data_IF_998673855153
#
_entry.id   IF_998673855153
#
_cell.length_a   1.000
_cell.length_b   1.000
_cell.length_c   1.000
_cell.angle_alpha   90.00
_cell.angle_beta   90.00
_cell.angle_gamma   90.00
#
_symmetry.space_group_name_H-M   'P 1'
#
loop_
_entity.id
_entity.type
_entity.pdbx_description
1 polymer ?
#
# COMPACT_ATOMS: atom_id res chain seq x y z
N UNK A 1 -29.18 -1.35 1.15
CA UNK A 1 -28.02 -0.04 1.24
C UNK A 1 -26.81 -1.30 1.13
N UNK A 2 -25.68 -0.92 0.38
CA UNK A 2 -24.46 -1.63 -0.11
C UNK A 2 -23.89 -0.75 0.75
N UNK A 3 -23.44 -1.13 1.79
CA UNK A 3 -22.01 -0.19 2.63
C UNK A 3 -21.13 -0.93 1.76
N UNK A 4 -20.93 0.28 1.06
CA UNK A 4 -19.00 0.70 0.58
C UNK A 4 -18.17 0.17 1.62
N UNK A 5 -17.62 -0.38 2.48
CA UNK A 5 -16.67 -1.00 3.13
C UNK A 5 -15.20 -0.89 2.25
N UNK A 6 -14.50 0.52 3.23
CA UNK A 6 -13.67 1.13 2.72
C UNK A 6 -12.56 -0.14 3.15
N UNK A 7 -11.25 -0.23 2.30
CA UNK A 7 -10.49 -1.51 1.97
C UNK A 7 -9.74 -0.21 3.48
N UNK A 8 -8.85 -1.52 4.30
CA UNK A 8 -7.77 -1.23 5.11
C UNK A 8 -6.65 -1.39 4.79
N UNK A 9 -5.63 -0.45 4.35
CA UNK A 9 -4.29 -0.94 4.00
C UNK A 9 -3.10 -0.53 5.68
N UNK A 10 -2.14 -1.26 5.69
CA UNK A 10 -1.21 -0.60 6.28
C UNK A 10 -0.79 0.93 6.02
N UNK A 11 -0.04 1.38 7.07
CA UNK A 11 1.01 2.53 6.93
C UNK A 11 1.90 2.71 5.66
N UNK A 12 2.61 1.36 6.05
CA UNK A 12 3.69 1.12 4.97
C UNK A 12 3.67 1.43 3.43
N UNK A 13 1.87 0.92 3.31
CA UNK A 13 1.79 0.72 1.97
C UNK A 13 1.04 2.31 1.39
N UNK A 14 0.81 3.35 2.24
CA UNK A 14 -0.44 4.19 2.49
C UNK A 14 1.16 4.92 2.27
N UNK A 15 2.01 4.82 3.29
CA UNK A 15 3.60 5.81 2.80
C UNK A 15 4.10 5.25 1.28
N UNK A 16 4.43 4.24 0.84
CA UNK A 16 4.61 3.74 -0.54
C UNK A 16 3.92 4.38 -1.65
N UNK A 17 2.61 4.68 -1.51
CA UNK A 17 1.82 5.23 -2.58
C UNK A 17 2.27 6.85 -2.56
N UNK A 18 2.38 7.66 -1.55
CA UNK A 18 2.80 8.59 -1.29
C UNK A 18 4.16 8.93 -1.81
N UNK A 19 4.88 8.10 -1.02
CA UNK A 19 6.62 8.31 -1.89
C UNK A 19 6.28 8.55 -3.56
N UNK A 20 5.88 7.75 -4.42
CA UNK A 20 5.87 6.93 -5.43
C UNK A 20 5.23 8.29 -5.96
N UNK A 21 4.29 9.01 -5.46
CA UNK A 21 3.60 10.37 -5.95
C UNK A 21 3.95 10.98 -5.92
N UNK A 22 5.29 11.78 -5.12
CA UNK A 22 6.30 12.70 -4.89
C UNK A 22 7.37 12.57 -5.76
N UNK A 23 7.42 10.91 -6.48
CA UNK A 23 8.14 10.88 -7.54
C UNK A 23 7.71 11.20 -9.10
N UNK A 24 6.64 11.49 -8.60
CA UNK A 24 5.44 11.95 -9.93
C UNK A 24 4.92 11.03 -10.59
N UNK A 25 4.72 9.97 -9.63
CA UNK A 25 3.60 8.99 -10.44
C UNK A 25 2.43 9.06 -10.43
N UNK A 26 1.90 9.19 -11.37
CA UNK A 26 0.04 9.38 -11.50
C UNK A 26 -0.70 8.26 -11.19
N UNK A 27 -2.37 7.74 -11.54
CA UNK A 27 -2.75 6.97 -11.68
C UNK A 27 -2.78 6.16 -12.47
N UNK A 28 -2.33 6.72 -13.78
CA UNK A 28 -2.04 5.50 -14.94
C UNK A 28 -0.99 5.02 -15.03
N UNK A 29 0.28 5.60 -13.67
CA UNK A 29 1.47 4.88 -14.09
C UNK A 29 0.65 3.73 -12.86
N UNK A 30 -0.19 4.29 -11.37
CA UNK A 30 0.20 2.77 -11.23
C UNK A 30 -1.07 1.58 -11.66
N UNK A 31 -1.90 2.29 -12.47
CA UNK A 31 -2.18 1.04 -13.67
C UNK A 31 -1.96 0.44 -14.42
N UNK A 32 -1.17 0.98 -14.91
CA UNK A 32 0.22 0.62 -15.99
C UNK A 32 0.90 -0.48 -15.34
N UNK A 33 1.57 -0.33 -14.03
CA UNK A 33 2.41 -1.15 -13.41
C UNK A 33 2.42 -2.78 -13.48
N UNK A 34 3.61 -2.86 -14.23
CA UNK A 34 3.29 -4.11 -15.00
C UNK A 34 3.56 -5.27 -14.62
N UNK A 35 4.55 -4.99 -13.67
CA UNK A 35 4.99 -6.33 -12.85
C UNK A 35 5.74 -6.16 -11.46
N UNK A 36 6.40 -6.59 -10.51
CA UNK A 36 7.67 -6.52 -9.67
C UNK A 36 8.66 -5.64 -10.07
N UNK A 37 8.97 -4.67 -9.84
CA UNK A 37 10.38 -4.13 -10.52
C UNK A 37 10.98 -4.03 -8.85
N UNK A 38 12.18 -4.91 -9.42
CA UNK A 38 13.64 -5.11 -8.29
C UNK A 38 13.99 -3.96 -7.87
N UNK A 39 14.26 -2.81 -8.42
CA UNK A 39 15.02 -1.58 -8.38
C UNK A 39 14.38 -0.54 -7.11
N UNK A 40 12.75 -0.86 -7.29
CA UNK A 40 11.99 0.02 -6.74
C UNK A 40 11.43 -0.33 -5.56
N UNK A 41 11.70 -0.15 -4.22
CA UNK A 41 11.24 -1.21 -2.71
C UNK A 41 9.72 -0.92 -2.98
N UNK A 42 9.52 0.11 -3.03
CA UNK A 42 8.13 1.12 -2.84
C UNK A 42 6.64 0.43 -3.67
N UNK A 43 7.44 -0.05 -5.16
CA UNK A 43 6.93 -0.71 -5.84
C UNK A 43 6.80 -2.10 -5.78
N UNK A 44 7.78 -2.92 -5.36
CA UNK A 44 8.15 -4.33 -4.59
C UNK A 44 6.98 -4.49 -3.72
N UNK A 45 6.62 -3.43 -2.77
CA UNK A 45 5.70 -3.73 -1.65
C UNK A 45 4.26 -3.53 -2.00
N UNK A 46 3.63 -2.65 -2.86
CA UNK A 46 2.66 -1.91 -3.74
C UNK A 46 2.59 -3.63 -4.26
N UNK A 47 3.01 -4.12 -4.99
CA UNK A 47 3.32 -5.55 -5.88
C UNK A 47 2.67 -6.62 -4.86
N UNK A 48 3.48 -6.84 -4.00
CA UNK A 48 3.12 -8.22 -3.03
C UNK A 48 1.91 -7.97 -2.18
N UNK A 49 1.69 -6.73 -1.93
CA UNK A 49 0.55 -6.53 -1.03
C UNK A 49 -0.81 -6.63 -1.92
N UNK A 50 -0.92 -6.04 -3.06
CA UNK A 50 -2.36 -6.10 -3.93
C UNK A 50 -1.95 -7.02 -4.66
N UNK A 51 -1.12 -8.34 -5.17
CA UNK A 51 -1.30 -9.26 -6.26
C UNK A 51 -2.48 -10.17 -5.97
N UNK A 52 -2.88 -10.16 -5.16
CA UNK A 52 -4.78 -10.82 -5.01
C UNK A 52 -5.76 -10.11 -4.67
N UNK A 53 -5.51 -8.83 -4.39
CA UNK A 53 -6.35 -7.94 -4.05
C UNK A 53 -6.31 -6.41 -4.78
N UNK A 54 -6.81 -7.16 -6.52
CA UNK A 54 -6.86 -5.58 -7.34
C UNK A 54 -7.75 -4.65 -7.12
N UNK A 55 -8.88 -4.97 -6.26
CA UNK A 55 -10.22 -4.06 -5.59
C UNK A 55 -9.53 -3.45 -4.66
N UNK A 56 -8.95 -3.60 -3.68
CA UNK A 56 -8.00 -3.13 -2.72
C UNK A 56 -7.02 -2.08 -3.59
N UNK A 57 -6.43 -2.34 -4.77
CA UNK A 57 -5.25 -1.54 -4.91
C UNK A 57 -5.97 -0.47 -5.70
N UNK A 58 -7.56 -0.64 -6.43
CA UNK A 58 -8.35 0.27 -7.49
C UNK A 58 -8.77 1.27 -6.19
N UNK A 59 -9.32 1.07 -4.92
CA UNK A 59 -9.70 2.05 -3.71
C UNK A 59 -8.16 2.79 -3.41
N UNK A 60 -6.93 2.49 -3.20
CA UNK A 60 -5.53 2.53 -3.17
C UNK A 60 -5.27 3.84 -3.90
N UNK A 61 -5.46 3.57 -4.94
CA UNK A 61 -4.84 4.19 -6.05
C UNK A 61 -6.19 5.48 -6.09
N UNK A 62 -7.21 5.61 -5.89
CA UNK A 62 -8.20 6.44 -5.69
C UNK A 62 -8.20 7.26 -4.68
N UNK A 63 -7.31 7.13 -3.52
CA UNK A 63 -7.07 7.69 -2.22
C UNK A 63 -8.57 7.18 -1.23
N UNK A 64 -9.17 6.14 -1.81
CA UNK A 64 -10.46 5.88 -1.14
C UNK A 64 -10.19 4.40 0.31
N UNK A 65 -9.38 4.75 0.88
CA UNK A 65 -9.03 3.52 1.76
C UNK A 65 -8.96 4.17 3.20
N UNK A 66 -8.88 3.35 3.96
CA UNK A 66 -8.72 3.65 6.06
C UNK A 66 -7.19 2.97 6.08
N UNK A 67 -6.12 3.88 6.92
CA UNK A 67 -4.88 3.42 7.06
C UNK A 67 -4.64 2.69 8.24
N UNK A 68 -4.08 1.27 9.07
CA UNK A 68 -3.97 0.93 10.02
C UNK A 68 -2.73 1.43 10.27
N UNK A 69 -2.56 2.08 11.49
CA UNK A 69 -0.70 1.90 12.25
C UNK A 69 -1.03 0.53 12.96
N UNK A 70 -0.25 -0.34 12.23
CA UNK A 70 0.27 -1.36 12.96
C UNK A 70 1.17 -0.86 14.01
N UNK A 71 0.83 -0.58 15.08
CA UNK A 71 1.95 -0.08 16.16
C UNK A 71 2.88 -1.55 16.42
N UNK A 72 3.98 -1.18 16.10
CA UNK A 72 5.24 -2.19 16.12
C UNK A 72 5.08 -2.17 17.42
N UNK A 73 4.65 -3.57 18.16
CA UNK A 73 4.87 -4.19 18.98
C UNK A 73 6.76 -4.31 19.24
N UNK A 74 7.34 -3.47 19.71
CA UNK A 74 8.71 -3.29 20.07
C UNK A 74 8.60 -4.60 21.21
N UNK A 75 8.36 -5.62 20.79
CA UNK A 75 9.31 -6.87 21.52
C UNK A 75 10.22 -6.71 22.61
N UNK A 76 10.07 -5.59 23.41
CA UNK A 76 11.32 -5.64 23.93
C UNK A 76 11.92 -6.61 25.08
N UNK A 77 12.86 -7.61 23.98
CA UNK A 77 13.17 -8.97 24.68
C UNK A 77 14.31 -8.38 25.63
N UNK A 78 14.25 -7.67 26.63
CA UNK A 78 15.45 -7.76 27.51
C UNK A 78 15.36 -8.80 28.64
N UNK A 79 16.35 -9.70 27.90
CA UNK A 79 17.28 -11.37 28.61
C UNK A 79 17.02 -10.22 30.70
N UNK A 80 16.88 -11.50 31.34
CA UNK A 80 17.30 -11.53 32.66
C UNK A 80 18.89 -11.26 32.77
#
# INVERSE_FOLDING_TARGET
MTTITKPIIPSIIAESIENLRSEGWGDDDFLNFPQYDEECPEARILFHFFRNNRVTFAAAIINSYLVHEEMETKTTAEYT
#
